data_IF_178086714387
#
_entry.id   IF_178086714387
#
_cell.length_a   1.000
_cell.length_b   1.000
_cell.length_c   1.000
_cell.angle_alpha   90.00
_cell.angle_beta   90.00
_cell.angle_gamma   90.00
#
_symmetry.space_group_name_H-M   'P 1'
#
loop_
_entity.id
_entity.type
_entity.pdbx_description
1 polymer ?
#
# COMPACT_ATOMS: atom_id res chain seq x y z
N UNK A 1 15.74 12.71 11.69
CA UNK A 1 15.23 13.23 10.36
C UNK A 1 14.45 12.25 10.23
N UNK A 2 13.06 12.91 9.99
CA UNK A 2 12.06 11.50 9.42
C UNK A 2 12.10 11.64 8.26
N UNK A 3 11.54 10.27 8.30
CA UNK A 3 11.05 9.90 6.47
C UNK A 3 10.15 9.88 6.08
N UNK A 4 9.80 10.42 4.92
CA UNK A 4 8.99 10.56 4.24
C UNK A 4 8.73 9.94 2.89
N UNK A 5 7.92 8.81 2.77
CA UNK A 5 7.94 7.81 1.83
C UNK A 5 6.52 7.59 1.42
N UNK A 6 6.27 7.03 0.09
CA UNK A 6 4.99 6.57 -0.53
C UNK A 6 4.94 4.91 -0.90
N UNK A 7 3.97 4.60 0.49
CA UNK A 7 4.06 2.56 0.55
C UNK A 7 2.75 2.87 -0.15
N UNK A 8 2.66 1.83 -1.81
CA UNK A 8 1.17 1.66 -2.65
C UNK A 8 1.49 0.71 -3.25
N UNK A 9 0.20 -0.29 -3.18
CA UNK A 9 0.32 -1.40 -4.40
C UNK A 9 -0.10 -0.80 -5.51
N UNK A 10 0.42 -1.14 -6.82
CA UNK A 10 0.05 -0.60 -8.13
C UNK A 10 -0.06 -1.67 -9.22
N UNK A 11 -0.90 -1.62 -10.27
CA UNK A 11 -1.02 -2.95 -11.63
C UNK A 11 0.30 -2.46 -11.93
N UNK A 12 1.50 -3.17 -12.85
CA UNK A 12 2.40 -3.28 -13.51
C UNK A 12 2.36 -2.24 -14.64
N UNK A 13 1.32 -1.93 -14.95
CA UNK A 13 0.53 -0.09 -15.77
C UNK A 13 0.52 0.76 -14.99
N UNK A 14 0.38 0.91 -13.96
CA UNK A 14 0.93 1.85 -13.00
C UNK A 14 -0.63 2.07 -11.98
N UNK A 15 -2.03 1.32 -12.34
CA UNK A 15 -2.59 1.93 -11.51
C UNK A 15 -2.98 1.51 -10.14
N UNK A 16 -3.72 2.38 -8.91
CA UNK A 16 -4.26 1.74 -7.87
C UNK A 16 -5.26 1.37 -7.45
N UNK A 17 -6.42 1.96 -8.59
CA UNK A 17 -8.15 1.43 -8.65
C UNK A 17 -8.69 1.48 -9.80
N UNK A 18 -9.28 0.54 -9.90
CA UNK A 18 -10.21 0.37 -10.99
C UNK A 18 -11.18 1.54 -11.69
N UNK A 19 -11.59 2.04 -12.74
CA UNK A 19 -12.56 2.80 -12.99
C UNK A 19 -13.88 3.27 -11.72
N UNK A 20 -14.26 2.52 -10.91
CA UNK A 20 -15.06 2.85 -10.43
C UNK A 20 -14.48 3.09 -8.28
N UNK A 21 -13.92 3.03 -8.78
CA UNK A 21 -12.84 3.42 -7.29
C UNK A 21 -12.34 1.82 -6.57
N UNK A 22 -12.67 0.42 -6.91
CA UNK A 22 -12.59 -0.49 -6.40
C UNK A 22 -11.02 -0.33 -6.25
N UNK A 23 -10.71 -1.42 -5.44
CA UNK A 23 -9.28 -2.21 -5.61
C UNK A 23 -9.08 -4.17 -5.01
N UNK A 24 -10.43 -4.42 -5.47
CA UNK A 24 -10.78 -5.83 -5.13
C UNK A 24 -9.71 -6.92 -6.24
N UNK A 25 -9.23 -6.27 -7.50
CA UNK A 25 -7.83 -7.16 -8.17
C UNK A 25 -6.69 -7.03 -7.43
N UNK A 26 -6.63 -6.67 -6.40
CA UNK A 26 -5.71 -7.01 -5.61
C UNK A 26 -5.47 -8.06 -4.52
N UNK A 27 -6.62 -8.49 -4.04
CA UNK A 27 -7.04 -9.24 -3.52
C UNK A 27 -6.95 -10.83 -4.26
N UNK A 28 -6.75 -10.61 -5.23
CA UNK A 28 -6.37 -12.54 -6.15
C UNK A 28 -5.25 -12.70 -6.16
N UNK A 29 -4.00 -11.93 -5.59
CA UNK A 29 -2.75 -12.28 -5.61
C UNK A 29 -2.33 -12.88 -4.03
N UNK A 30 -1.53 -13.98 -3.94
CA UNK A 30 -1.05 -14.00 -2.45
C UNK A 30 -0.17 -13.50 -2.30
N UNK A 31 -0.19 -12.21 -0.89
CA UNK A 31 1.35 -11.79 -0.78
C UNK A 31 1.93 -13.01 0.02
N UNK A 32 3.68 -13.01 -0.02
CA UNK A 32 4.27 -13.65 0.40
C UNK A 32 4.89 -13.45 1.78
N UNK A 33 4.57 -14.57 2.84
CA UNK A 33 4.40 -14.48 4.57
C UNK A 33 5.44 -13.54 4.79
N UNK A 34 6.84 -13.39 4.53
CA UNK A 34 7.76 -12.40 4.27
C UNK A 34 7.51 -10.91 4.15
N UNK A 35 6.73 -10.69 3.13
CA UNK A 35 5.98 -9.36 2.75
C UNK A 35 5.15 -8.65 4.09
N UNK A 36 4.33 -9.58 4.88
CA UNK A 36 3.60 -9.01 6.25
C UNK A 36 4.82 -8.18 7.12
N UNK A 37 5.84 -9.39 7.56
CA UNK A 37 6.65 -8.83 8.08
C UNK A 37 7.41 -7.21 8.08
N UNK A 38 7.71 -6.95 6.59
CA UNK A 38 7.89 -5.92 6.22
C UNK A 38 7.13 -4.74 6.34
N UNK A 39 5.45 -5.14 5.86
CA UNK A 39 4.50 -4.08 6.35
C UNK A 39 4.48 -4.05 7.68
N UNK A 40 4.38 -4.44 8.95
CA UNK A 40 3.99 -4.67 10.19
C UNK A 40 5.01 -3.96 10.99
N UNK A 41 6.90 -4.12 10.17
CA UNK A 41 7.61 -3.51 10.75
C UNK A 41 7.53 -1.93 10.00
N UNK A 42 6.71 -1.48 8.78
CA UNK A 42 6.73 -0.11 8.61
C UNK A 42 6.11 0.26 9.42
N UNK A 43 4.50 -0.20 9.70
CA UNK A 43 3.32 0.15 10.24
C UNK A 43 3.78 0.93 11.53
N UNK A 44 4.94 0.01 12.30
CA UNK A 44 5.17 0.39 13.58
C UNK A 44 6.29 1.59 13.57
N UNK A 45 6.71 2.29 12.80
CA UNK A 45 7.39 3.25 12.53
C UNK A 45 6.89 4.17 11.86
N UNK A 46 5.66 4.37 11.46
CA UNK A 46 4.78 5.06 10.59
C UNK A 46 4.40 6.41 12.23
N UNK A 47 5.11 7.60 12.06
CA UNK A 47 4.32 8.36 13.25
C UNK A 47 3.26 9.21 12.65
N UNK A 48 2.94 9.64 11.21
CA UNK A 48 1.70 10.17 11.01
C UNK A 48 1.48 9.90 9.80
N UNK A 49 0.40 9.37 9.06
CA UNK A 49 -0.83 9.37 7.92
C UNK A 49 -1.21 10.81 7.33
N UNK A 50 -0.70 10.79 6.03
CA UNK A 50 -1.43 12.19 5.01
C UNK A 50 -1.97 11.30 3.84
N UNK A 51 -3.74 11.28 3.96
CA UNK A 51 -3.94 10.88 2.63
C UNK A 51 -5.13 11.98 2.17
N UNK A 52 -5.33 11.72 0.79
CA UNK A 52 -6.30 12.78 -0.20
C UNK A 52 -7.85 12.54 0.16
N UNK A 53 -8.64 13.32 0.08
CA UNK A 53 -10.08 12.89 0.53
C UNK A 53 -10.48 11.95 -1.05
N UNK A 54 -10.98 10.84 -0.95
CA UNK A 54 -11.33 10.45 -2.04
C UNK A 54 -12.67 10.25 -1.74
#
# INVERSE_FOLDING_TARGET
MALVFVHATVTVDGFMADIDGGVDWMFDFPSAPEDQEVVDRVVANIGAVVGGSN
#
